data_IF_514643786475
#
_entry.id   IF_514643786475
#
_cell.length_a   1.000
_cell.length_b   1.000
_cell.length_c   1.000
_cell.angle_alpha   90.00
_cell.angle_beta   90.00
_cell.angle_gamma   90.00
#
_symmetry.space_group_name_H-M   'P 1'
#
loop_
_entity.id
_entity.type
_entity.pdbx_description
1 polymer ?
#
# COMPACT_ATOMS: atom_id res chain seq x y z
N UNK A 1 -9.87 1.35 -6.00
CA UNK A 1 -8.64 0.98 -4.96
C UNK A 1 -7.40 2.04 -4.44
N UNK A 2 -7.68 2.08 -2.93
CA UNK A 2 -6.52 2.73 -2.41
C UNK A 2 -4.90 2.70 -3.18
N UNK A 3 -4.49 3.44 -3.31
CA UNK A 3 -3.14 3.92 -4.01
C UNK A 3 -2.00 2.86 -3.33
N UNK A 4 -0.68 2.32 -4.27
CA UNK A 4 0.18 2.04 -3.33
C UNK A 4 1.39 2.88 -3.90
N UNK A 5 2.33 3.69 -2.36
CA UNK A 5 3.33 4.61 -2.57
C UNK A 5 4.11 3.90 -2.03
N UNK A 6 5.14 3.46 -2.76
CA UNK A 6 6.83 3.20 -2.83
C UNK A 6 7.84 4.24 -2.00
N UNK A 7 7.79 4.31 -0.62
CA UNK A 7 8.85 5.28 -0.33
C UNK A 7 10.53 4.35 0.07
N UNK A 8 11.14 4.43 -1.16
CA UNK A 8 12.51 3.89 -0.65
C UNK A 8 13.37 4.73 0.24
N UNK A 9 13.33 4.25 1.41
CA UNK A 9 14.51 5.49 2.17
C UNK A 9 15.80 5.17 2.12
N UNK A 10 16.15 5.61 2.08
CA UNK A 10 17.74 6.37 2.01
C UNK A 10 17.77 7.22 3.49
N UNK A 11 17.97 7.05 4.63
CA UNK A 11 18.04 7.27 5.80
C UNK A 11 19.00 8.26 5.66
N UNK A 12 19.70 9.15 5.88
CA UNK A 12 20.53 9.91 6.34
C UNK A 12 20.32 11.56 7.11
N UNK A 13 20.19 11.49 8.24
CA UNK A 13 20.27 12.55 9.76
C UNK A 13 20.05 14.01 10.07
N UNK A 14 19.49 14.56 10.40
CA UNK A 14 20.00 15.12 11.54
C UNK A 14 20.86 16.42 10.98
N UNK A 15 20.57 18.07 11.67
CA UNK A 15 19.74 18.47 12.95
C UNK A 15 19.40 19.99 12.91
N UNK A 16 18.73 20.71 13.15
CA UNK A 16 19.16 22.27 13.80
C UNK A 16 17.78 23.40 14.37
N UNK A 17 17.49 23.21 15.53
CA UNK A 17 16.74 24.72 15.58
C UNK A 17 17.59 26.15 15.73
N UNK A 18 17.06 27.13 15.06
CA UNK A 18 17.71 28.39 15.73
C UNK A 18 16.17 28.75 15.71
N UNK A 19 16.19 29.65 16.65
CA UNK A 19 15.06 30.48 17.44
C UNK A 19 15.49 31.74 17.32
N UNK A 20 14.89 32.85 17.17
CA UNK A 20 15.19 34.33 16.95
C UNK A 20 14.07 35.27 16.97
N UNK A 21 14.36 36.09 18.39
CA UNK A 21 13.25 36.74 19.10
C UNK A 21 13.55 38.13 18.29
N UNK A 22 12.37 38.87 17.47
CA UNK A 22 12.38 40.28 17.68
C UNK A 22 10.99 41.10 18.24
N UNK A 23 11.30 41.81 19.03
CA UNK A 23 10.01 42.32 19.59
C UNK A 23 9.76 43.71 18.84
N UNK A 24 8.81 44.24 18.82
CA UNK A 24 7.99 45.60 19.18
C UNK A 24 7.61 46.67 17.61
N UNK A 25 6.66 47.28 17.47
CA UNK A 25 6.35 47.83 16.09
C UNK A 25 4.88 47.67 15.63
N UNK A 26 4.12 48.60 15.98
CA UNK A 26 2.77 48.52 15.53
C UNK A 26 1.90 48.81 13.79
N UNK A 27 1.49 48.49 13.34
CA UNK A 27 0.91 48.69 12.14
C UNK A 27 -0.48 47.71 11.94
N UNK A 28 -1.63 48.49 12.54
CA UNK A 28 -3.00 48.03 12.07
C UNK A 28 -3.34 48.54 11.20
N UNK A 29 -3.37 47.27 10.06
CA UNK A 29 -4.01 47.23 9.09
C UNK A 29 -3.64 46.23 7.97
N UNK A 30 -4.29 44.98 8.29
CA UNK A 30 -3.97 43.40 7.52
C UNK A 30 -4.65 42.25 8.20
N UNK A 31 -5.66 42.40 8.94
CA UNK A 31 -5.65 41.85 10.60
C UNK A 31 -6.82 40.53 9.62
N UNK A 32 -7.34 40.63 8.61
CA UNK A 32 -8.53 40.09 7.88
C UNK A 32 -8.17 39.30 6.32
N UNK A 33 -6.98 39.06 6.01
CA UNK A 33 -7.02 38.09 4.59
C UNK A 33 -5.44 37.28 5.00
N UNK A 34 -4.56 36.81 6.25
CA UNK A 34 -4.16 36.14 6.16
C UNK A 34 -4.72 35.00 6.73
N UNK A 35 -5.93 35.11 7.17
CA UNK A 35 -6.72 33.89 8.02
C UNK A 35 -7.08 32.23 6.97
N UNK A 36 -6.97 32.78 5.85
CA UNK A 36 -7.80 31.13 4.98
C UNK A 36 -6.53 30.80 4.43
N UNK A 37 -5.39 30.96 4.26
CA UNK A 37 -4.44 29.90 3.57
C UNK A 37 -3.99 29.26 4.31
N UNK A 38 -3.99 28.51 5.19
CA UNK A 38 -3.45 27.36 6.10
C UNK A 38 -4.36 25.96 6.33
N UNK A 39 -5.67 26.26 5.25
CA UNK A 39 -6.30 24.81 6.09
C UNK A 39 -6.79 25.12 3.97
N UNK A 40 -6.37 24.37 3.43
CA UNK A 40 -6.37 22.75 3.55
C UNK A 40 -5.49 22.10 2.99
N UNK A 41 -4.17 21.71 3.24
CA UNK A 41 -3.25 20.90 3.07
C UNK A 41 -3.86 19.36 4.35
N UNK A 42 -5.15 18.74 2.98
CA UNK A 42 -5.52 17.23 3.82
C UNK A 42 -3.98 16.53 4.26
N UNK A 43 -3.25 16.57 5.25
CA UNK A 43 -2.45 15.52 5.20
C UNK A 43 -3.43 14.20 4.99
N UNK A 44 -2.87 13.82 3.89
CA UNK A 44 -3.50 12.77 3.61
C UNK A 44 -2.69 11.52 4.22
N UNK A 45 -3.57 10.86 5.43
CA UNK A 45 -3.53 9.72 6.12
C UNK A 45 -3.53 8.63 5.94
N UNK A 46 -2.45 7.75 5.11
CA UNK A 46 -2.31 6.21 4.50
C UNK A 46 -1.72 5.37 5.54
N UNK A 47 -1.94 4.49 5.09
CA UNK A 47 -1.58 2.98 6.46
C UNK A 47 0.26 2.70 6.20
N UNK A 48 0.85 2.60 6.80
CA UNK A 48 2.04 1.95 6.41
C UNK A 48 2.30 0.63 7.35
N UNK A 49 2.25 -0.74 6.46
CA UNK A 49 2.20 -1.80 7.37
C UNK A 49 3.24 -2.57 6.40
N UNK A 50 3.23 -4.37 7.39
CA UNK A 50 3.99 -4.87 6.92
C UNK A 50 3.57 -6.52 6.30
N UNK A 51 4.20 -8.00 6.57
CA UNK A 51 4.01 -8.98 6.92
C UNK A 51 3.39 -9.34 8.11
N UNK A 52 2.03 -8.68 8.38
CA UNK A 52 1.39 -8.96 9.72
C UNK A 52 0.48 -10.06 9.79
N UNK A 53 1.18 -11.23 10.83
CA UNK A 53 0.69 -12.65 11.25
C UNK A 53 1.28 -13.24 10.28
N UNK A 54 2.62 -13.06 9.35
CA UNK A 54 2.91 -13.93 8.46
C UNK A 54 4.08 -14.41 9.34
N UNK A 55 4.53 -14.63 10.76
CA UNK A 55 5.62 -14.93 11.29
C UNK A 55 5.00 -16.43 11.82
N UNK A 56 5.43 -16.09 13.18
CA UNK A 56 5.18 -17.64 14.62
C UNK A 56 3.42 -17.51 14.00
N UNK A 57 2.62 -16.82 13.95
CA UNK A 57 1.18 -17.46 13.24
C UNK A 57 1.48 -17.65 12.05
N UNK A 58 1.71 -18.18 11.43
CA UNK A 58 1.89 -18.82 10.01
C UNK A 58 0.75 -18.34 8.69
N UNK A 59 0.00 -17.38 8.74
CA UNK A 59 -0.73 -16.54 8.34
C UNK A 59 0.09 -16.22 6.77
N UNK A 60 -0.54 -16.63 5.72
CA UNK A 60 -0.31 -16.69 4.08
C UNK A 60 0.12 -15.20 3.62
N UNK A 61 1.15 -14.79 3.06
CA UNK A 61 1.54 -13.72 2.98
C UNK A 61 0.87 -12.95 1.56
N UNK A 62 0.84 -13.48 0.92
CA UNK A 62 -0.26 -13.15 -0.48
C UNK A 62 -1.75 -12.74 -0.03
N UNK A 63 -2.21 -13.42 0.83
CA UNK A 63 -3.53 -13.20 1.66
C UNK A 63 -3.63 -11.77 2.48
N UNK A 64 -2.54 -12.45 3.15
CA UNK A 64 -2.18 -10.91 4.82
C UNK A 64 -2.14 -9.52 3.61
N UNK A 65 -1.23 -9.34 2.69
CA UNK A 65 -1.36 -8.19 1.67
C UNK A 65 -2.70 -8.12 0.96
N UNK A 66 -3.13 -9.03 0.54
CA UNK A 66 -4.37 -8.27 0.30
C UNK A 66 -5.74 -7.72 0.79
N UNK A 67 -5.70 -8.96 1.92
CA UNK A 67 -6.92 -8.05 3.30
C UNK A 67 -6.64 -6.66 4.22
N UNK A 68 -5.00 -6.67 4.05
CA UNK A 68 -4.77 -5.04 4.51
C UNK A 68 -5.22 -4.39 3.60
N UNK A 69 -5.06 -4.42 2.22
CA UNK A 69 -5.35 -3.36 0.75
C UNK A 69 -6.59 -3.33 0.94
N UNK A 70 -7.60 -4.34 1.13
CA UNK A 70 -8.82 -4.62 0.41
C UNK A 70 -9.40 -3.36 2.04
N UNK A 71 -8.74 -3.72 3.74
CA UNK A 71 -9.15 -3.26 4.61
C UNK A 71 -8.70 -1.15 4.27
N UNK A 72 -7.46 -1.11 3.98
CA UNK A 72 -7.08 0.33 3.55
C UNK A 72 -7.95 0.71 2.64
N UNK A 73 -8.72 0.09 1.48
CA UNK A 73 -9.23 0.87 0.46
C UNK A 73 -10.92 0.81 1.03
N UNK A 74 -11.33 -0.39 1.83
CA UNK A 74 -13.06 -0.12 2.55
C UNK A 74 -13.00 0.85 3.57
N UNK A 75 -11.50 1.46 4.50
CA UNK A 75 -11.42 2.51 4.97
C UNK A 75 -11.56 3.99 4.41
N UNK A 76 -11.35 4.27 3.50
CA UNK A 76 -11.41 5.23 2.07
C UNK A 76 -9.70 5.96 2.48
N UNK A 77 -8.67 4.62 3.02
CA UNK A 77 -7.45 5.49 2.84
C UNK A 77 -6.90 6.35 1.64
N UNK A 78 -6.16 6.96 1.47
CA UNK A 78 -5.29 7.42 0.40
C UNK A 78 -4.46 6.33 -0.51
N UNK A 79 -3.80 6.33 0.41
CA UNK A 79 -2.97 5.18 0.20
C UNK A 79 -2.35 3.96 1.57
N UNK A 80 -1.75 3.24 0.77
CA UNK A 80 -1.26 1.77 1.91
C UNK A 80 0.00 1.68 1.27
N UNK A 81 1.44 2.11 2.13
CA UNK A 81 2.72 1.38 1.97
C UNK A 81 2.84 -0.27 2.61
N UNK A 82 3.67 -1.06 2.32
CA UNK A 82 3.60 -1.98 2.53
C UNK A 82 5.10 -2.66 2.40
N UNK A 83 5.77 -2.85 3.26
CA UNK A 83 6.96 -3.04 3.57
C UNK A 83 7.03 -4.59 3.63
N UNK A 84 8.08 -5.54 2.15
CA UNK A 84 7.41 -6.67 2.60
C UNK A 84 8.48 -7.65 3.42
N UNK A 85 10.17 -7.19 3.76
CA UNK A 85 10.99 -7.36 3.77
C UNK A 85 11.35 -8.58 2.86
N UNK A 86 11.62 -8.05 1.62
CA UNK A 86 12.09 -8.92 0.80
C UNK A 86 11.42 -10.64 0.48
N UNK A 87 10.52 -10.38 1.13
CA UNK A 87 9.62 -11.95 1.06
C UNK A 87 9.08 -12.85 -0.29
N UNK A 88 10.08 -13.45 -0.61
CA UNK A 88 9.87 -14.20 -2.02
C UNK A 88 8.43 -14.30 -2.21
N UNK A 89 7.45 -14.66 -2.12
CA UNK A 89 6.52 -15.09 -1.78
C UNK A 89 5.29 -13.60 -2.00
N UNK A 90 6.06 -12.25 -1.73
CA UNK A 90 5.86 -11.21 -2.37
C UNK A 90 6.28 -10.65 -3.28
N UNK A 91 7.27 -10.99 -4.07
CA UNK A 91 8.04 -10.51 -5.34
C UNK A 91 7.11 -9.94 -6.35
N UNK A 92 6.12 -10.54 -6.57
CA UNK A 92 5.06 -10.17 -7.71
C UNK A 92 4.32 -9.37 -7.24
N UNK A 93 3.86 -8.44 -5.61
CA UNK A 93 2.75 -7.87 -5.28
C UNK A 93 2.80 -6.67 -5.84
N UNK A 94 3.65 -6.06 -6.84
CA UNK A 94 3.65 -4.79 -7.32
C UNK A 94 2.94 -4.95 -9.09
N UNK A 95 2.94 -5.97 -9.34
CA UNK A 95 2.35 -6.59 -10.82
C UNK A 95 0.79 -6.88 -10.65
N UNK A 96 0.80 -7.59 -9.52
CA UNK A 96 -0.47 -7.77 -9.33
C UNK A 96 -1.58 -6.46 -8.96
N UNK A 97 -0.69 -5.86 -7.90
CA UNK A 97 -1.43 -4.45 -7.42
C UNK A 97 -1.79 -3.93 -8.96
N UNK A 98 -0.68 -3.42 -9.71
CA UNK A 98 -1.07 -2.75 -10.76
C UNK A 98 -1.80 -2.88 -12.02
N UNK A 99 -2.33 -4.44 -12.15
CA UNK A 99 -2.87 -5.26 -12.76
C UNK A 99 -4.70 -4.85 -12.57
N UNK A 100 -4.98 -5.13 -10.67
CA UNK A 100 -6.13 -4.64 -10.48
C UNK A 100 -6.89 -3.38 -10.61
N UNK A 101 -5.73 -2.61 -10.45
CA UNK A 101 -5.59 -0.93 -10.09
C UNK A 101 -6.33 -0.64 -11.84
N UNK A 102 -5.33 -1.22 -12.36
CA UNK A 102 -5.25 -0.97 -14.57
C UNK A 102 -6.54 -1.49 -14.71
N UNK A 103 -7.33 -2.87 -14.19
CA UNK A 103 -8.73 -2.98 -14.52
C UNK A 103 -9.83 -2.74 -13.90
N UNK A 104 -9.54 -1.57 -12.71
CA UNK A 104 -10.92 -0.93 -12.08
C UNK A 104 -10.95 -1.24 -11.66
N UNK A 105 -10.60 -2.53 -11.08
CA UNK A 105 -11.48 -3.80 -9.47
C UNK A 105 -11.60 -2.68 -8.64
N UNK A 106 -12.78 -2.98 -8.06
CA UNK A 106 -13.64 -2.42 -6.93
C UNK A 106 -12.82 -3.55 -5.58
N UNK A 107 -13.71 -2.84 -4.10
CA UNK A 107 -13.33 -3.69 -3.29
C UNK A 107 -13.76 -5.00 -3.26
N UNK A 108 -15.12 -4.97 -3.59
CA UNK A 108 -16.04 -5.92 -3.84
C UNK A 108 -15.78 -6.88 -4.95
N UNK A 109 -14.94 -6.87 -6.19
CA UNK A 109 -14.55 -7.76 -6.86
C UNK A 109 -13.20 -8.26 -6.81
N UNK A 110 -11.99 -7.48 -5.64
CA UNK A 110 -11.04 -8.34 -5.35
C UNK A 110 -11.83 -9.11 -4.07
N UNK A 111 -12.59 -8.70 -3.30
CA UNK A 111 -13.04 -9.57 -2.32
C UNK A 111 -13.49 -10.94 -2.67
N UNK A 112 -14.41 -11.01 -3.86
CA UNK A 112 -15.08 -12.40 -4.32
C UNK A 112 -13.66 -13.29 -4.99
N UNK A 113 -13.15 -12.58 -5.47
CA UNK A 113 -11.46 -13.31 -5.88
C UNK A 113 -11.12 -14.21 -4.61
N UNK A 114 -10.62 -13.55 -3.79
CA UNK A 114 -10.65 -13.71 -2.62
C UNK A 114 -11.11 -15.09 -1.68
N UNK A 115 -12.28 -14.96 -1.66
CA UNK A 115 -13.40 -15.79 -1.18
C UNK A 115 -13.56 -17.20 -1.82
N UNK A 116 -13.66 -16.94 -3.60
CA UNK A 116 -12.81 -18.07 -4.40
C UNK A 116 -12.09 -18.84 -4.16
N UNK A 117 -10.68 -18.17 -4.36
CA UNK A 117 -9.91 -19.11 -3.95
C UNK A 117 -9.40 -19.79 -2.53
N UNK A 118 -10.28 -18.99 -1.70
CA UNK A 118 -9.89 -19.60 -0.60
C UNK A 118 -10.96 -20.54 0.09
N UNK A 119 -12.01 -20.61 -1.05
CA UNK A 119 -13.06 -22.08 -1.58
C UNK A 119 -12.30 -22.89 -2.13
N UNK A 120 -11.59 -22.75 -3.28
CA UNK A 120 -10.77 -23.87 -4.20
C UNK A 120 -9.75 -24.29 -2.88
N UNK A 121 -8.76 -23.51 -2.48
CA UNK A 121 -7.85 -23.73 -1.22
C UNK A 121 -8.54 -24.99 -0.33
N UNK A 122 -9.68 -24.75 0.16
CA UNK A 122 -10.08 -25.73 1.21
C UNK A 122 -10.63 -26.57 0.87
N UNK A 123 -11.08 -26.82 -0.55
CA UNK A 123 -11.80 -28.13 -0.98
C UNK A 123 -10.08 -28.57 -1.87
N UNK A 124 -9.03 -28.35 -1.60
CA UNK A 124 -8.10 -29.00 -2.26
C UNK A 124 -8.05 -28.51 -3.92
N UNK A 125 -8.56 -28.03 -4.39
CA UNK A 125 -8.93 -27.87 -5.78
C UNK A 125 -7.91 -26.69 -6.24
N UNK A 126 -7.12 -26.35 -5.85
CA UNK A 126 -5.52 -25.37 -6.13
C UNK A 126 -4.90 -25.77 -4.73
N UNK A 127 -3.80 -25.82 -5.74
CA UNK A 127 -2.31 -25.87 -4.63
C UNK A 127 -1.28 -24.58 -4.85
N UNK A 128 -1.67 -23.75 -5.47
CA UNK A 128 -0.56 -22.59 -6.10
C UNK A 128 -0.81 -21.45 -5.14
N UNK A 129 -0.65 -20.50 -4.76
CA UNK A 129 -0.41 -19.14 -4.21
C UNK A 129 -1.25 -18.42 -4.83
N UNK A 130 -1.98 -17.45 -3.90
CA UNK A 130 -3.20 -16.60 -4.38
C UNK A 130 -2.74 -15.44 -5.86
N UNK A 131 -1.55 -15.05 -5.27
CA UNK A 131 -0.96 -14.46 -6.73
C UNK A 131 -1.08 -15.09 -8.23
N UNK A 132 -0.36 -16.18 -8.06
CA UNK A 132 -0.51 -17.03 -9.11
C UNK A 132 -1.73 -17.66 -9.50
N UNK A 133 -2.38 -18.16 -8.73
CA UNK A 133 -3.92 -18.73 -8.94
C UNK A 133 -4.59 -16.99 -9.83
N UNK A 134 -4.87 -16.65 -8.94
CA UNK A 134 -5.32 -14.81 -9.63
C UNK A 134 -4.74 -13.99 -10.85
N UNK A 135 -3.60 -14.44 -10.97
CA UNK A 135 -2.89 -14.23 -12.46
C UNK A 135 -1.64 -14.92 -13.17
N UNK A 136 -2.12 -16.26 -13.85
CA UNK A 136 -1.32 -17.13 -13.98
C UNK A 136 0.10 -16.71 -15.29
N UNK A 137 -0.58 -15.58 -16.11
CA UNK A 137 0.50 -14.87 -16.89
C UNK A 137 1.87 -14.50 -16.04
N UNK A 138 1.36 -14.47 -15.04
CA UNK A 138 3.10 -13.85 -13.94
C UNK A 138 3.78 -14.80 -13.89
N UNK A 139 3.83 -16.17 -13.40
CA UNK A 139 4.14 -17.37 -14.13
C UNK A 139 4.69 -17.33 -15.95
N UNK A 140 4.37 -16.97 -16.46
CA UNK A 140 5.18 -17.28 -18.13
C UNK A 140 6.15 -16.09 -18.28
N UNK A 141 6.77 -15.25 -17.52
CA UNK A 141 7.67 -14.52 -17.97
C UNK A 141 8.82 -14.57 -17.00
N UNK A 142 8.94 -15.97 -16.59
CA UNK A 142 10.38 -16.18 -15.94
C UNK A 142 10.85 -17.01 -16.75
N UNK A 143 9.90 -18.09 -17.41
CA UNK A 143 10.43 -19.10 -18.34
C UNK A 143 10.71 -18.36 -19.74
N UNK A 144 10.48 -17.72 -20.26
CA UNK A 144 10.60 -16.64 -21.55
C UNK A 144 11.97 -16.22 -21.23
N UNK A 145 12.81 -15.58 -19.74
CA UNK A 145 14.13 -15.30 -19.93
C UNK A 145 14.83 -16.24 -19.95
N UNK A 146 14.39 -17.30 -19.24
CA UNK A 146 15.31 -18.25 -19.10
C UNK A 146 16.10 -19.39 -20.36
N UNK A 147 15.19 -18.88 -21.35
CA UNK A 147 14.80 -19.19 -23.02
C UNK A 147 15.62 -18.24 -23.52
N UNK A 148 16.39 -17.04 -23.69
CA UNK A 148 16.67 -16.11 -24.47
C UNK A 148 18.78 -15.92 -24.32
#
# INVERSE_FOLDING_TARGET
MSTDNLLIDDATSTSAETDERIAGGQLTSNFEEKGNRYLEHEDEIGVVTGNWGCGAFGGDPELKATIQWLAASQASRPFISYYTFGMEALRTLDQVTQWITSNGWTVGDLWNMLVEYSSQRLNGETEVGFFSWLLPSLLTHDEMILKS
#
